data_IF_223485991311
#
_entry.id   IF_223485991311
#
_cell.length_a   1.000
_cell.length_b   1.000
_cell.length_c   1.000
_cell.angle_alpha   90.00
_cell.angle_beta   90.00
_cell.angle_gamma   90.00
#
_symmetry.space_group_name_H-M   'P 1'
#
loop_
_entity.id
_entity.type
_entity.pdbx_description
1 polymer ?
#
# COMPACT_ATOMS: atom_id res chain seq x y z
N UNK A 1 39.59 10.33 75.51
CA UNK A 1 40.56 10.88 75.72
C UNK A 1 40.46 12.26 74.95
N UNK A 2 40.62 12.92 75.18
CA UNK A 2 40.85 14.71 74.10
C UNK A 2 42.21 14.69 73.97
N UNK A 3 42.47 15.03 72.53
CA UNK A 3 43.15 16.19 72.39
C UNK A 3 43.29 16.53 70.99
N UNK A 4 42.85 17.45 70.17
CA UNK A 4 43.35 18.87 70.04
C UNK A 4 45.18 18.67 69.12
N UNK A 5 45.15 19.76 68.09
CA UNK A 5 44.96 20.33 67.00
C UNK A 5 46.06 20.67 66.47
N UNK A 6 45.80 21.15 65.31
CA UNK A 6 46.79 22.48 64.01
C UNK A 6 47.73 21.99 63.92
N UNK A 7 47.85 22.50 62.43
CA UNK A 7 48.41 23.42 61.68
C UNK A 7 48.50 23.13 60.41
N UNK A 8 48.08 24.04 59.48
CA UNK A 8 48.32 24.57 57.97
C UNK A 8 49.65 25.18 57.81
N UNK A 9 50.52 24.57 56.49
CA UNK A 9 50.53 26.16 55.54
C UNK A 9 50.20 25.66 54.11
N UNK A 10 49.28 26.49 53.49
CA UNK A 10 49.34 27.27 52.61
C UNK A 10 49.15 26.64 50.21
N UNK A 11 48.15 26.90 50.17
CA UNK A 11 48.39 28.34 49.28
C UNK A 11 49.37 28.13 48.10
N UNK A 12 48.39 27.59 46.95
CA UNK A 12 49.20 27.86 45.27
C UNK A 12 47.99 28.57 44.61
N UNK A 13 48.07 29.43 44.40
CA UNK A 13 47.17 30.47 43.63
C UNK A 13 46.70 29.36 42.49
N UNK A 14 45.35 29.86 41.79
CA UNK A 14 44.86 30.61 40.81
C UNK A 14 45.93 29.90 39.53
N UNK A 15 45.36 29.15 38.23
CA UNK A 15 45.44 29.18 37.02
C UNK A 15 44.00 29.30 36.67
N UNK A 16 43.03 30.35 36.37
CA UNK A 16 41.95 30.08 35.31
C UNK A 16 42.26 29.74 34.37
N UNK A 17 41.42 28.34 33.80
CA UNK A 17 41.25 28.08 32.73
C UNK A 17 39.89 27.26 32.41
N UNK A 18 38.80 27.89 32.90
CA UNK A 18 37.70 27.61 32.00
C UNK A 18 37.44 27.02 30.76
N UNK A 19 38.53 26.14 30.61
CA UNK A 19 37.86 25.43 28.99
C UNK A 19 36.26 24.83 29.25
N UNK A 20 35.73 25.42 28.98
CA UNK A 20 33.98 24.65 28.86
C UNK A 20 34.54 23.86 27.52
N UNK A 21 34.15 22.64 27.61
CA UNK A 21 33.78 21.90 26.78
C UNK A 21 33.13 21.96 25.94
N UNK A 22 32.90 21.95 24.88
CA UNK A 22 31.56 22.41 24.26
C UNK A 22 30.73 21.56 24.59
N UNK A 23 29.48 21.89 25.38
CA UNK A 23 28.46 21.07 25.30
C UNK A 23 27.76 20.80 23.91
N UNK A 24 27.80 19.45 23.46
CA UNK A 24 26.88 18.65 22.24
C UNK A 24 26.01 19.28 22.64
N UNK A 25 25.31 20.30 21.66
CA UNK A 25 23.56 20.13 21.69
C UNK A 25 23.08 19.30 21.80
N UNK A 26 22.46 18.96 22.76
CA UNK A 26 21.56 17.73 23.25
C UNK A 26 20.54 17.56 21.87
N UNK A 27 20.58 16.41 21.02
CA UNK A 27 19.79 16.77 20.13
C UNK A 27 17.92 16.82 20.63
N UNK A 28 17.54 18.03 20.29
CA UNK A 28 16.37 18.21 21.17
C UNK A 28 15.64 17.73 20.58
N UNK A 29 14.66 16.01 21.10
CA UNK A 29 13.87 15.62 21.26
C UNK A 29 12.21 16.13 20.44
N UNK A 30 12.12 16.05 19.45
CA UNK A 30 10.93 17.24 18.54
C UNK A 30 10.03 16.57 19.59
N UNK A 31 9.22 18.11 20.13
CA UNK A 31 8.36 17.88 21.09
C UNK A 31 7.08 16.97 20.44
N UNK A 32 6.41 16.49 21.45
CA UNK A 32 5.45 15.19 21.53
C UNK A 32 4.54 15.60 20.40
N UNK A 33 4.40 17.32 19.98
CA UNK A 33 3.40 17.94 19.66
C UNK A 33 3.89 17.97 17.72
N UNK A 34 4.84 18.06 17.88
CA UNK A 34 6.15 17.97 16.52
C UNK A 34 6.42 16.83 15.97
N UNK A 35 6.06 15.83 16.84
CA UNK A 35 6.17 14.36 16.50
C UNK A 35 4.43 13.61 16.07
N UNK A 36 3.67 13.84 17.08
CA UNK A 36 2.14 13.85 16.38
C UNK A 36 1.96 14.83 14.89
N UNK A 37 2.04 15.96 14.70
CA UNK A 37 2.10 16.82 13.79
C UNK A 37 2.80 16.09 12.27
N UNK A 38 4.16 15.59 12.38
CA UNK A 38 4.54 14.44 11.51
C UNK A 38 3.77 13.64 11.38
N UNK A 39 3.30 12.26 12.14
CA UNK A 39 2.22 11.69 11.78
C UNK A 39 1.15 11.89 11.46
N UNK A 40 0.62 13.25 11.69
CA UNK A 40 -0.69 13.53 11.02
C UNK A 40 -0.60 13.85 9.41
N UNK A 41 0.61 14.52 8.95
CA UNK A 41 1.05 14.86 7.25
C UNK A 41 1.47 13.13 6.68
N UNK A 42 2.12 12.03 7.66
CA UNK A 42 2.22 10.99 6.67
C UNK A 42 0.76 9.99 6.84
N UNK A 43 -0.07 10.03 7.54
CA UNK A 43 -1.11 9.45 7.43
C UNK A 43 -2.36 10.46 6.54
N UNK A 44 -2.13 11.33 6.67
CA UNK A 44 -2.44 12.30 5.00
C UNK A 44 -2.05 12.37 3.73
N UNK A 45 -0.69 11.73 3.73
CA UNK A 45 0.11 10.98 2.40
C UNK A 45 -0.37 9.82 2.34
N UNK A 46 -0.59 8.83 3.43
CA UNK A 46 -1.12 7.83 3.04
C UNK A 46 -2.23 7.56 2.54
N UNK A 47 -3.00 8.21 3.19
CA UNK A 47 -4.81 8.16 2.62
C UNK A 47 -4.39 8.92 1.13
N UNK A 48 -3.78 9.52 0.61
CA UNK A 48 -3.95 10.12 -0.53
C UNK A 48 -3.17 8.84 -1.41
N UNK A 49 -2.17 7.85 -1.31
CA UNK A 49 -1.57 6.92 -1.63
C UNK A 49 -3.03 5.82 -1.65
N UNK A 50 -4.05 5.69 -1.03
CA UNK A 50 -4.89 4.70 -0.72
C UNK A 50 -5.70 5.26 -1.73
N UNK A 51 -6.42 6.43 -1.83
CA UNK A 51 -7.16 6.49 -3.07
C UNK A 51 -7.19 6.55 -4.11
N UNK A 52 -5.43 6.95 -4.31
CA UNK A 52 -5.30 7.43 -5.83
C UNK A 52 -4.77 5.27 -6.03
N UNK A 53 -4.23 4.29 -5.35
CA UNK A 53 -4.53 2.90 -5.97
C UNK A 53 -5.70 2.54 -5.79
N UNK A 54 -6.53 2.68 -5.46
CA UNK A 54 -8.44 2.22 -5.45
C UNK A 54 -8.43 3.11 -6.65
N UNK A 55 -8.22 4.06 -7.25
CA UNK A 55 -8.60 4.30 -8.42
C UNK A 55 -8.07 3.62 -9.03
N UNK A 56 -7.06 3.77 -9.77
CA UNK A 56 -6.12 3.03 -10.39
C UNK A 56 -6.66 1.16 -10.55
N UNK A 57 -6.66 0.72 -9.40
CA UNK A 57 -7.29 -0.47 -9.53
C UNK A 57 -8.60 -0.52 -10.33
N UNK A 58 -9.77 -0.17 -9.97
CA UNK A 58 -11.11 0.43 -10.37
C UNK A 58 -11.14 0.75 -11.70
N UNK A 59 -10.00 1.37 -12.79
CA UNK A 59 -9.91 1.98 -13.70
C UNK A 59 -9.03 0.53 -14.49
N UNK A 60 -8.30 -0.37 -14.15
CA UNK A 60 -7.57 -1.11 -14.59
C UNK A 60 -8.40 -2.37 -14.70
N UNK A 61 -9.30 -2.43 -13.39
CA UNK A 61 -10.18 -3.92 -13.55
C UNK A 61 -11.59 -4.05 -14.22
N UNK A 62 -12.50 -2.55 -14.36
CA UNK A 62 -13.29 -1.98 -15.34
C UNK A 62 -12.85 -2.01 -16.57
N UNK A 63 -11.31 -1.62 -16.64
CA UNK A 63 -11.29 -1.76 -18.18
C UNK A 63 -11.19 -3.04 -19.31
N UNK A 64 -10.76 -4.03 -18.09
CA UNK A 64 -10.15 -5.44 -18.51
C UNK A 64 -11.84 -6.35 -18.70
N UNK A 65 -12.60 -5.89 -17.87
CA UNK A 65 -13.98 -6.51 -18.11
C UNK A 65 -14.77 -5.69 -19.00
N UNK A 66 -14.91 -4.64 -19.23
CA UNK A 66 -15.01 -4.00 -20.48
C UNK A 66 -14.60 -4.57 -21.70
N UNK A 67 -13.15 -4.81 -22.26
CA UNK A 67 -12.53 -5.50 -23.05
C UNK A 67 -13.52 -7.28 -22.85
N UNK A 68 -13.37 -7.85 -21.79
CA UNK A 68 -13.83 -9.04 -21.84
C UNK A 68 -15.30 -9.31 -22.44
N UNK A 69 -16.55 -8.37 -22.28
CA UNK A 69 -17.47 -8.08 -22.68
C UNK A 69 -17.88 -7.33 -24.34
N UNK A 70 -16.84 -6.81 -24.49
CA UNK A 70 -16.31 -6.65 -25.89
C UNK A 70 -16.26 -8.00 -26.67
N UNK A 71 -15.32 -8.32 -26.36
CA UNK A 71 -15.08 -10.26 -26.92
C UNK A 71 -16.52 -10.97 -26.76
N UNK A 72 -16.83 -11.18 -26.26
CA UNK A 72 -17.87 -12.12 -26.29
C UNK A 72 -19.42 -11.63 -26.85
N UNK A 73 -19.55 -10.15 -26.77
CA UNK A 73 -20.99 -9.44 -27.20
C UNK A 73 -20.50 -9.63 -28.95
N UNK A 74 -19.08 -9.41 -29.10
CA UNK A 74 -18.67 -8.74 -30.45
C UNK A 74 -19.18 -7.54 -30.91
N UNK A 75 -18.18 -6.77 -32.42
CA UNK A 75 -18.52 -5.38 -32.21
C UNK A 75 -19.11 -5.25 -34.17
N UNK A 76 -20.96 -5.18 -33.50
CA UNK A 76 -21.29 -4.90 -35.12
C UNK A 76 -20.82 -4.15 -35.97
N UNK A 77 -20.04 -2.87 -35.33
CA UNK A 77 -19.43 -1.74 -36.35
C UNK A 77 -18.08 -2.17 -36.23
N UNK A 78 -17.65 -3.01 -36.41
CA UNK A 78 -16.07 -3.30 -36.66
C UNK A 78 -16.02 -4.45 -37.13
N UNK A 79 -17.68 -5.33 -36.98
CA UNK A 79 -17.60 -6.74 -37.90
C UNK A 79 -16.61 -8.33 -37.11
N UNK A 80 -16.25 -7.54 -36.06
CA UNK A 80 -15.49 -8.40 -34.79
C UNK A 80 -16.77 -9.48 -33.94
N UNK A 81 -16.23 -10.81 -34.71
CA UNK A 81 -17.48 -11.64 -34.24
C UNK A 81 -17.19 -11.69 -32.62
N UNK A 82 -18.48 -12.62 -31.90
CA UNK A 82 -18.50 -12.79 -30.62
C UNK A 82 -17.42 -14.06 -30.41
N UNK A 83 -16.93 -13.99 -29.43
CA UNK A 83 -16.39 -14.88 -29.16
C UNK A 83 -16.57 -15.59 -27.80
N UNK A 84 -17.23 -16.69 -27.96
CA UNK A 84 -18.42 -17.40 -27.21
C UNK A 84 -17.58 -18.68 -26.43
N UNK A 85 -16.77 -18.56 -25.09
CA UNK A 85 -16.73 -20.11 -24.18
C UNK A 85 -17.06 -21.35 -24.94
N UNK A 86 -16.63 -22.56 -25.13
CA UNK A 86 -17.35 -23.77 -25.43
C UNK A 86 -17.85 -24.43 -23.91
N UNK A 87 -18.80 -24.73 -24.86
CA UNK A 87 -20.41 -25.69 -23.44
C UNK A 87 -19.71 -25.39 -21.80
N UNK A 88 -18.21 -26.45 -21.68
CA UNK A 88 -17.90 -27.19 -20.42
C UNK A 88 -16.79 -25.70 -20.21
N UNK A 89 -16.32 -25.43 -20.54
CA UNK A 89 -15.48 -23.88 -20.38
C UNK A 89 -16.08 -23.13 -20.13
N UNK A 90 -17.48 -22.56 -20.60
CA UNK A 90 -18.79 -21.63 -20.17
C UNK A 90 -19.39 -22.01 -18.84
N UNK A 91 -19.66 -22.95 -18.59
CA UNK A 91 -20.24 -24.04 -17.57
C UNK A 91 -19.29 -23.80 -16.40
N UNK A 92 -18.07 -24.11 -16.25
CA UNK A 92 -16.94 -23.47 -15.03
C UNK A 92 -16.32 -22.19 -15.10
N UNK A 93 -16.59 -21.19 -16.13
CA UNK A 93 -16.76 -19.89 -15.52
C UNK A 93 -17.48 -19.45 -15.46
N UNK A 94 -18.87 -19.86 -15.70
CA UNK A 94 -20.08 -19.38 -15.17
C UNK A 94 -20.09 -19.97 -13.16
N UNK A 95 -19.68 -21.33 -12.91
CA UNK A 95 -20.34 -21.76 -11.82
C UNK A 95 -18.67 -21.07 -10.91
N UNK A 96 -17.88 -20.55 -11.46
CA UNK A 96 -17.01 -19.94 -10.40
C UNK A 96 -16.91 -18.54 -10.04
N UNK A 97 -17.66 -17.66 -11.08
CA UNK A 97 -18.68 -16.48 -11.05
C UNK A 97 -19.71 -16.53 -9.57
N UNK A 98 -20.20 -17.73 -9.79
CA UNK A 98 -21.33 -17.65 -8.93
C UNK A 98 -20.91 -18.18 -7.32
N UNK A 99 -20.45 -18.99 -7.59
CA UNK A 99 -19.17 -19.50 -5.99
C UNK A 99 -18.57 -18.36 -5.56
N UNK A 100 -17.85 -16.83 -5.99
CA UNK A 100 -17.37 -15.69 -5.37
C UNK A 100 -18.80 -14.97 -5.21
N UNK A 101 -18.72 -15.09 -3.56
CA UNK A 101 -19.62 -13.77 -3.05
C UNK A 101 -18.84 -12.98 -2.48
N UNK A 102 -18.62 -11.53 -3.22
CA UNK A 102 -18.35 -10.27 -2.70
C UNK A 102 -18.87 -9.71 -1.83
N UNK A 103 -18.71 -9.06 -0.50
CA UNK A 103 -19.37 -8.11 -0.17
C UNK A 103 -18.91 -6.68 0.26
N UNK A 104 -19.01 -5.72 -0.67
CA UNK A 104 -17.89 -4.67 -1.11
C UNK A 104 -18.36 -3.62 0.09
N UNK A 105 -19.17 -3.47 0.72
CA UNK A 105 -20.39 -2.54 1.66
C UNK A 105 -18.93 -3.21 2.62
N UNK A 106 -18.58 -3.90 2.96
CA UNK A 106 -17.40 -4.32 4.06
C UNK A 106 -15.81 -3.96 3.92
N UNK A 107 -15.52 -3.59 2.97
CA UNK A 107 -14.06 -2.88 2.41
C UNK A 107 -12.88 -4.19 2.58
N UNK A 108 -13.78 -5.25 2.09
CA UNK A 108 -12.85 -6.35 2.84
C UNK A 108 -11.53 -6.64 1.53
N UNK A 109 -10.14 -6.63 2.14
CA UNK A 109 -8.91 -6.78 1.39
C UNK A 109 -9.40 -8.49 0.85
N UNK A 110 -9.94 -9.47 1.24
CA UNK A 110 -10.23 -10.83 0.79
C UNK A 110 -10.83 -10.19 -0.56
N UNK A 111 -11.91 -9.37 -0.34
CA UNK A 111 -12.92 -9.38 -1.57
C UNK A 111 -12.21 -8.74 -2.52
N UNK A 112 -11.22 -7.42 -2.84
CA UNK A 112 -10.28 -7.37 -3.70
C UNK A 112 -9.54 -8.21 -4.19
N UNK A 113 -8.89 -8.73 -3.40
CA UNK A 113 -7.99 -10.36 -4.15
C UNK A 113 -8.88 -10.88 -5.18
N UNK A 114 -9.78 -11.41 -4.54
CA UNK A 114 -10.63 -12.37 -4.83
C UNK A 114 -11.25 -11.59 -6.85
N UNK A 115 -11.84 -10.41 -6.62
CA UNK A 115 -11.64 -10.02 -7.59
C UNK A 115 -10.86 -9.86 -9.01
N UNK A 116 -9.41 -9.90 -8.06
CA UNK A 116 -8.62 -9.37 -9.18
C UNK A 116 -7.97 -10.16 -9.84
N UNK A 117 -8.07 -11.80 -8.41
CA UNK A 117 -8.38 -13.35 -9.36
C UNK A 117 -8.64 -13.60 -10.25
N UNK A 118 -10.06 -13.41 -9.97
CA UNK A 118 -11.24 -13.59 -11.08
C UNK A 118 -10.86 -12.98 -12.04
N UNK A 119 -10.60 -11.86 -12.17
CA UNK A 119 -10.90 -11.04 -13.58
C UNK A 119 -9.33 -11.46 -14.26
N UNK A 120 -8.09 -11.60 -13.43
CA UNK A 120 -6.93 -12.29 -14.04
C UNK A 120 -7.10 -13.93 -14.61
N UNK A 121 -7.50 -14.55 -13.87
CA UNK A 121 -8.51 -15.77 -14.92
C UNK A 121 -9.36 -16.02 -16.08
N UNK A 122 -10.30 -14.95 -15.62
CA UNK A 122 -11.29 -14.39 -16.48
C UNK A 122 -10.30 -14.75 -18.41
N UNK A 123 -9.62 -13.24 -17.83
CA UNK A 123 -8.80 -12.97 -18.99
C UNK A 123 -8.10 -13.55 -19.69
N UNK A 124 -6.89 -14.49 -19.34
CA UNK A 124 -6.45 -15.57 -19.51
C UNK A 124 -7.29 -16.33 -19.96
N UNK A 125 -8.80 -17.01 -19.81
CA UNK A 125 -8.97 -18.11 -19.61
C UNK A 125 -10.05 -17.69 -21.55
N UNK A 126 -10.26 -16.39 -22.06
CA UNK A 126 -10.55 -15.43 -23.00
C UNK A 126 -9.49 -14.98 -23.75
N UNK A 127 -8.67 -14.41 -23.74
CA UNK A 127 -7.15 -14.34 -24.45
C UNK A 127 -6.97 -15.66 -25.04
N UNK A 128 -6.65 -17.29 -23.93
CA UNK A 128 -6.61 -18.20 -24.65
C UNK A 128 -7.65 -18.72 -25.56
N UNK A 129 -8.53 -17.92 -25.79
CA UNK A 129 -9.82 -18.40 -26.79
C UNK A 129 -9.26 -17.21 -27.87
N UNK A 130 -9.27 -16.30 -28.11
CA UNK A 130 -8.80 -15.77 -28.95
C UNK A 130 -7.44 -15.84 -30.01
N UNK A 131 -6.77 -16.25 -29.49
CA UNK A 131 -5.64 -16.80 -30.06
C UNK A 131 -5.63 -17.84 -30.57
N UNK A 132 -6.37 -18.95 -30.33
CA UNK A 132 -6.96 -20.51 -31.04
C UNK A 132 -8.28 -20.25 -32.12
N UNK A 133 -8.72 -18.68 -32.47
CA UNK A 133 -9.30 -18.29 -33.90
C UNK A 133 -8.72 -18.07 -35.27
N UNK A 134 -7.05 -17.69 -35.03
CA UNK A 134 -6.10 -17.66 -36.54
C UNK A 134 -5.83 -18.62 -37.00
N UNK A 135 -6.61 -20.30 -37.18
CA UNK A 135 -6.10 -21.24 -37.77
C UNK A 135 -7.55 -22.40 -38.52
#
# INVERSE_FOLDING_TARGET
MRSKAHRKPNASKETAAAELKPCRPAKANPSRRQSAEALILELKALRSVLKESAAQFEIKHSGRIAEMIRLLEGDPATGEKPVAPRGKQRDALMTRLRQTKFKPKKGRLKDLVALHTIVDMLAESLGSLSDRGDV
#
